data_IF_983175006963
#
_entry.id   IF_983175006963
#
_cell.length_a   1.000
_cell.length_b   1.000
_cell.length_c   1.000
_cell.angle_alpha   90.00
_cell.angle_beta   90.00
_cell.angle_gamma   90.00
#
_symmetry.space_group_name_H-M   'P 1'
#
loop_
_entity.id
_entity.type
_entity.pdbx_description
1 polymer ?
#
# COMPACT_ATOMS: atom_id res chain seq x y z
N UNK A 1 4.41 -5.78 -4.74
CA UNK A 1 3.50 -5.42 -3.66
C UNK A 1 3.43 -6.20 -2.28
N UNK A 2 2.71 -7.63 -3.24
CA UNK A 2 1.90 -8.35 -2.21
C UNK A 2 3.47 -9.33 -1.85
N UNK A 3 4.85 -9.29 -1.92
CA UNK A 3 5.93 -9.86 -1.64
C UNK A 3 5.78 -9.53 -0.07
N UNK A 4 6.15 -8.09 0.49
CA UNK A 4 5.98 -7.62 1.15
C UNK A 4 5.18 -8.35 2.56
N UNK A 5 4.04 -8.36 1.99
CA UNK A 5 2.52 -8.93 2.97
C UNK A 5 3.19 -10.52 3.06
N UNK A 6 3.50 -11.42 1.86
CA UNK A 6 3.59 -12.55 2.06
C UNK A 6 4.86 -13.03 2.93
N UNK A 7 5.72 -11.79 3.05
CA UNK A 7 7.11 -12.10 3.31
C UNK A 7 6.93 -12.19 5.28
N UNK A 8 5.92 -10.95 5.75
CA UNK A 8 5.84 -11.24 6.93
C UNK A 8 4.79 -11.70 7.30
N UNK A 9 3.74 -12.81 6.42
CA UNK A 9 2.95 -13.93 7.17
C UNK A 9 4.23 -15.05 7.27
N UNK A 10 4.72 -15.43 6.11
CA UNK A 10 5.90 -16.63 6.12
C UNK A 10 6.63 -16.38 7.51
N UNK A 11 7.00 -15.36 7.63
CA UNK A 11 7.75 -15.24 8.96
C UNK A 11 6.76 -15.48 9.87
N UNK A 12 5.87 -14.91 10.11
CA UNK A 12 5.16 -14.98 11.19
C UNK A 12 4.29 -16.92 11.31
N UNK A 13 4.14 -17.32 10.01
CA UNK A 13 3.92 -19.02 10.58
C UNK A 13 5.03 -19.53 11.19
N UNK A 14 6.12 -19.40 10.80
CA UNK A 14 7.76 -19.98 11.21
C UNK A 14 7.75 -19.79 12.91
N UNK A 15 7.34 -18.83 13.16
CA UNK A 15 7.30 -18.39 14.76
C UNK A 15 6.44 -19.22 15.31
N UNK A 16 5.07 -19.52 15.00
CA UNK A 16 4.00 -20.53 15.60
C UNK A 16 4.87 -21.83 15.16
N UNK A 17 5.16 -22.17 14.40
CA UNK A 17 5.61 -23.23 14.02
C UNK A 17 4.53 -24.33 13.34
N UNK A 18 3.68 -23.97 12.47
CA UNK A 18 2.44 -24.16 11.96
C UNK A 18 3.11 -24.67 10.57
N UNK A 19 2.75 -26.01 10.14
CA UNK A 19 3.41 -26.37 9.19
C UNK A 19 2.41 -26.83 7.70
N UNK A 20 1.87 -26.30 6.55
CA UNK A 20 1.37 -26.45 5.58
C UNK A 20 -0.37 -27.35 5.72
N UNK A 21 -0.68 -26.69 6.45
CA UNK A 21 -2.26 -27.40 6.82
C UNK A 21 -3.26 -26.20 6.66
N UNK A 22 -3.98 -26.36 6.07
CA UNK A 22 -4.64 -24.58 5.49
C UNK A 22 -5.82 -24.45 6.63
N UNK A 23 -6.18 -25.26 7.37
CA UNK A 23 -6.87 -25.43 8.50
C UNK A 23 -6.56 -24.43 9.53
N UNK A 24 -5.24 -25.10 9.96
CA UNK A 24 -4.22 -24.16 10.94
C UNK A 24 -4.24 -22.66 10.59
N UNK A 25 -4.02 -22.70 9.42
CA UNK A 25 -3.37 -21.23 8.74
C UNK A 25 -4.57 -20.31 8.60
N UNK A 26 -5.85 -21.06 8.53
CA UNK A 26 -7.08 -19.89 8.59
C UNK A 26 -7.50 -20.31 9.81
N UNK A 27 -7.55 -20.63 11.30
CA UNK A 27 -7.14 -20.41 11.99
C UNK A 27 -6.72 -19.39 12.69
N UNK A 28 -5.34 -19.31 12.29
CA UNK A 28 -4.55 -18.48 12.69
C UNK A 28 -4.80 -16.38 12.29
N UNK A 29 -4.71 -16.67 10.64
CA UNK A 29 -5.48 -15.65 9.94
C UNK A 29 -6.69 -15.06 10.60
N UNK A 30 -7.65 -15.86 11.28
CA UNK A 30 -8.80 -15.31 12.28
C UNK A 30 -8.66 -14.75 13.17
N UNK A 31 -7.26 -15.41 13.81
CA UNK A 31 -7.31 -14.60 15.44
C UNK A 31 -6.07 -13.15 14.85
N UNK A 32 -5.52 -13.59 14.23
CA UNK A 32 -4.94 -12.47 13.49
C UNK A 32 -5.99 -11.09 13.34
N UNK A 33 -6.97 -11.40 12.65
CA UNK A 33 -7.76 -10.09 12.42
C UNK A 33 -8.80 -9.81 13.62
N UNK A 34 -8.78 -10.91 14.35
CA UNK A 34 -9.73 -10.24 15.76
C UNK A 34 -9.10 -9.79 16.73
N UNK A 35 -7.78 -9.40 16.75
CA UNK A 35 -6.67 -9.14 17.10
C UNK A 35 -5.42 -7.75 16.69
N UNK A 36 -6.31 -6.90 15.79
CA UNK A 36 -5.33 -6.60 15.03
C UNK A 36 -4.20 -5.26 15.52
N UNK A 37 -4.45 -5.00 16.69
CA UNK A 37 -3.71 -4.00 17.45
C UNK A 37 -3.06 -4.68 18.22
N UNK A 38 -2.42 -6.14 17.94
CA UNK A 38 -1.14 -6.97 18.65
C UNK A 38 -0.64 -7.29 17.62
N UNK A 39 -0.73 -7.36 16.14
CA UNK A 39 -0.18 -7.77 15.27
C UNK A 39 0.39 -6.85 14.88
N UNK A 40 1.96 -6.89 13.76
CA UNK A 40 2.68 -6.41 12.83
C UNK A 40 1.53 -6.02 11.26
N UNK A 41 1.32 -5.11 10.79
CA UNK A 41 0.71 -4.15 9.75
C UNK A 41 0.21 -5.58 8.38
N UNK A 42 1.88 -6.65 8.04
CA UNK A 42 1.85 -6.85 6.82
C UNK A 42 1.45 -8.69 7.64
N UNK A 43 1.59 -8.43 8.70
CA UNK A 43 0.56 -10.11 8.97
C UNK A 43 -0.67 -9.77 8.82
N UNK A 44 -1.48 -8.52 9.42
CA UNK A 44 -2.86 -7.88 9.35
C UNK A 44 -3.33 -8.44 7.64
N UNK A 45 -2.45 -7.96 7.14
CA UNK A 45 -2.98 -7.77 5.60
C UNK A 45 -2.59 -9.08 4.92
N UNK A 46 -1.58 -9.92 5.52
CA UNK A 46 -1.71 -11.34 5.08
C UNK A 46 -2.90 -12.18 5.33
N UNK A 47 -3.37 -11.97 6.15
CA UNK A 47 -4.42 -12.69 7.22
C UNK A 47 -5.95 -12.04 6.33
N UNK A 48 -6.05 -11.29 6.41
CA UNK A 48 -7.44 -10.75 5.53
C UNK A 48 -6.83 -11.00 3.96
N UNK A 49 -6.15 -11.23 3.55
CA UNK A 49 -6.17 -11.89 1.90
C UNK A 49 -6.19 -13.00 2.34
N UNK A 50 -5.95 -14.30 3.66
CA UNK A 50 -6.53 -15.67 3.42
C UNK A 50 -8.28 -15.93 3.30
N UNK A 51 -8.90 -14.83 4.51
CA UNK A 51 -10.04 -14.89 4.96
C UNK A 51 -10.90 -14.70 3.55
N UNK A 52 -11.92 -15.85 3.37
CA UNK A 52 -13.21 -14.76 2.56
C UNK A 52 -13.89 -14.51 2.81
N UNK A 53 -14.78 -13.03 2.63
CA UNK A 53 -16.38 -12.64 3.25
C UNK A 53 -17.45 -12.90 2.92
N UNK A 54 -18.03 -13.43 3.89
CA UNK A 54 -18.69 -13.98 4.12
C UNK A 54 -20.43 -13.60 3.42
N UNK A 55 -20.20 -12.04 3.12
CA UNK A 55 -21.38 -11.35 3.03
C UNK A 55 -21.25 -11.31 1.39
N UNK A 56 -19.90 -10.76 0.75
CA UNK A 56 -19.44 -11.05 -1.24
C UNK A 56 -18.73 -11.99 -1.63
N UNK A 57 -17.87 -13.02 -0.75
CA UNK A 57 -17.55 -13.78 -1.19
C UNK A 57 -16.17 -13.48 -1.67
N UNK A 58 -15.69 -12.04 -1.72
CA UNK A 58 -14.05 -11.58 -2.07
C UNK A 58 -13.40 -11.70 -0.95
N UNK A 59 -11.79 -11.27 -0.91
CA UNK A 59 -11.16 -11.47 0.28
C UNK A 59 -11.62 -10.35 1.48
N UNK A 60 -11.43 -10.80 2.35
CA UNK A 60 -12.22 -9.76 3.46
C UNK A 60 -11.76 -8.34 3.57
N UNK A 61 -11.71 -7.64 3.32
CA UNK A 61 -11.20 -6.11 3.62
C UNK A 61 -11.04 -5.53 1.87
N UNK A 62 -11.29 -6.35 1.11
CA UNK A 62 -11.03 -5.95 0.04
C UNK A 62 -12.41 -5.88 -1.13
N UNK A 63 -13.63 -6.16 -0.49
CA UNK A 63 -14.54 -6.15 -1.28
C UNK A 63 -15.31 -4.87 -1.52
N UNK A 64 -16.38 -4.58 -2.25
CA UNK A 64 -16.69 -3.16 -2.71
C UNK A 64 -17.01 -2.38 -1.43
N UNK A 65 -17.69 -1.70 -1.79
CA UNK A 65 -18.19 -0.11 -1.16
C UNK A 65 -19.43 -0.59 -0.34
N UNK A 66 -19.47 -0.51 0.79
CA UNK A 66 -20.78 -0.61 1.46
C UNK A 66 -20.86 -1.92 2.09
N UNK A 67 -20.11 -2.81 1.61
CA UNK A 67 -20.13 -4.27 1.99
C UNK A 67 -19.54 -4.44 3.65
N UNK A 68 -21.18 -5.17 4.42
CA UNK A 68 -21.02 -5.02 6.04
C UNK A 68 -19.78 -5.24 6.78
N UNK A 69 -19.08 -6.79 5.84
CA UNK A 69 -18.27 -7.05 6.68
C UNK A 69 -16.62 -6.46 6.26
N UNK A 70 -16.72 -5.90 4.71
CA UNK A 70 -15.28 -5.45 4.46
C UNK A 70 -15.44 -4.26 4.97
N UNK A 71 -16.14 -3.24 5.20
CA UNK A 71 -16.16 -1.81 5.40
C UNK A 71 -15.80 -1.96 7.03
N UNK A 72 -15.62 -2.43 8.28
CA UNK A 72 -14.89 -2.80 9.06
C UNK A 72 -13.62 -3.35 8.98
N UNK A 73 -13.65 -3.98 8.49
CA UNK A 73 -12.24 -5.16 7.90
C UNK A 73 -10.97 -4.19 7.73
N UNK A 74 -11.74 -3.23 7.06
CA UNK A 74 -10.95 -2.37 5.84
C UNK A 74 -10.43 -1.14 6.93
N UNK A 75 -11.65 -1.09 8.02
CA UNK A 75 -11.31 0.09 9.09
C UNK A 75 -9.77 -0.39 10.17
N UNK A 76 -10.48 -1.64 10.65
CA UNK A 76 -9.74 -1.57 11.76
C UNK A 76 -8.21 -2.36 11.18
N UNK A 77 -7.98 -2.66 10.03
CA UNK A 77 -6.45 -2.72 9.92
C UNK A 77 -5.75 -1.64 10.34
N UNK A 78 -6.47 -0.69 10.53
CA UNK A 78 -5.18 0.83 11.16
C UNK A 78 -5.38 0.71 12.71
N UNK A 79 -5.72 -0.05 13.26
CA UNK A 79 -5.17 -0.92 14.37
C UNK A 79 -3.54 -1.04 14.81
N UNK A 80 -3.21 -1.96 13.51
CA UNK A 80 -1.88 -2.68 13.45
C UNK A 80 -0.77 -1.71 13.71
N UNK A 81 0.07 -2.60 14.30
CA UNK A 81 1.23 -2.05 14.95
C UNK A 81 2.15 -1.86 13.68
N UNK A 82 2.76 -0.74 13.57
CA UNK A 82 3.31 -0.43 12.46
C UNK A 82 5.06 -0.20 13.08
N UNK A 83 5.75 -1.72 12.52
CA UNK A 83 7.02 -1.81 12.59
C UNK A 83 8.07 -0.99 11.35
N UNK A 84 8.97 0.19 11.64
CA UNK A 84 9.74 0.21 10.20
C UNK A 84 10.68 -0.38 10.58
N UNK A 85 10.78 -1.09 8.86
CA UNK A 85 12.07 -2.45 8.32
C UNK A 85 13.50 -1.64 8.82
N UNK A 86 14.06 -2.60 9.40
CA UNK A 86 15.78 -1.76 9.56
C UNK A 86 16.23 -1.13 8.25
N UNK A 87 16.90 -0.35 8.34
CA UNK A 87 17.51 0.84 7.65
C UNK A 87 16.80 2.02 6.30
N UNK A 88 15.55 1.57 6.83
CA UNK A 88 14.42 3.06 6.18
C UNK A 88 14.51 4.27 7.16
N UNK A 89 13.86 5.19 7.03
CA UNK A 89 13.64 6.05 7.58
C UNK A 89 12.38 6.29 8.39
N UNK A 90 11.98 6.68 9.55
CA UNK A 90 11.25 6.47 10.30
C UNK A 90 9.73 7.32 10.14
N UNK A 91 8.87 6.37 9.89
CA UNK A 91 7.65 6.18 9.31
C UNK A 91 7.34 5.68 7.51
N UNK A 92 8.67 5.28 7.27
CA UNK A 92 8.56 4.60 5.84
C UNK A 92 7.37 3.10 5.74
N UNK A 93 7.04 2.43 7.01
CA UNK A 93 6.35 1.44 7.08
C UNK A 93 4.32 1.92 7.14
N UNK A 94 4.79 2.94 7.89
CA UNK A 94 3.03 3.92 7.61
C UNK A 94 2.93 3.84 6.39
N UNK A 95 3.84 4.72 5.33
CA UNK A 95 3.47 5.36 3.99
C UNK A 95 3.25 4.11 3.58
N UNK A 96 3.80 2.94 3.52
CA UNK A 96 4.10 1.91 2.55
C UNK A 96 2.62 1.33 2.42
N UNK A 97 1.90 1.37 4.40
CA UNK A 97 0.77 0.72 4.00
C UNK A 97 -0.28 1.58 3.74
N UNK A 98 -0.41 2.43 4.11
CA UNK A 98 -1.04 3.31 3.49
C UNK A 98 -1.52 3.47 2.05
N UNK A 99 -0.34 3.35 1.27
CA UNK A 99 -0.33 2.92 -0.36
C UNK A 99 -0.97 1.76 -0.08
N UNK A 100 -0.40 0.58 0.44
CA UNK A 100 -1.12 -0.63 -0.06
C UNK A 100 -2.29 -0.97 0.10
N UNK A 101 -3.08 0.12 1.19
CA UNK A 101 -4.17 -0.31 1.63
C UNK A 101 -5.46 0.24 0.47
N UNK A 102 -4.92 1.35 0.10
CA UNK A 102 -5.68 2.09 -1.16
C UNK A 102 -5.60 0.95 -2.69
N UNK A 103 -4.41 0.41 -3.05
CA UNK A 103 -4.01 -0.14 -3.64
C UNK A 103 -4.59 -1.88 -3.87
N UNK A 104 -5.12 -1.82 -2.41
CA UNK A 104 -6.13 -3.12 -2.45
C UNK A 104 -7.20 -3.32 -2.26
N UNK A 105 -8.14 -1.81 -2.48
CA UNK A 105 -9.49 -1.67 -2.12
C UNK A 105 -9.68 -0.16 -2.82
N UNK A 106 -8.73 -0.08 -4.45
CA UNK A 106 -8.87 0.73 -5.51
C UNK A 106 -10.18 0.99 -6.22
N UNK A 107 -11.66 0.42 -5.53
CA UNK A 107 -13.26 1.26 -5.94
C UNK A 107 -13.17 2.39 -4.43
N UNK A 108 -12.02 2.24 -3.60
CA UNK A 108 -12.48 3.43 -2.70
C UNK A 108 -12.06 5.06 -2.90
N UNK A 109 -11.04 5.31 -4.04
CA UNK A 109 -10.08 5.78 -4.12
C UNK A 109 -10.57 6.42 -5.57
N UNK A 110 -9.95 7.72 -5.86
CA UNK A 110 -10.10 8.36 -6.96
C UNK A 110 -9.43 7.71 -8.00
N UNK A 111 -9.29 7.64 -9.85
CA UNK A 111 -7.99 6.97 -10.13
C UNK A 111 -6.73 7.30 -10.14
N UNK A 112 -6.64 9.19 -10.30
CA UNK A 112 -5.34 9.54 -9.87
C UNK A 112 -5.08 9.20 -8.71
N UNK A 113 -5.95 9.27 -7.29
CA UNK A 113 -5.38 8.59 -5.92
C UNK A 113 -4.67 7.44 -6.42
N UNK A 114 -5.01 6.04 -7.10
CA UNK A 114 -4.81 5.24 -7.25
C UNK A 114 -3.33 4.76 -8.30
N UNK A 115 -3.10 5.93 -9.17
CA UNK A 115 -2.25 6.31 -10.02
C UNK A 115 -0.84 7.04 -9.21
N UNK A 116 -1.17 7.71 -8.44
CA UNK A 116 0.00 8.61 -7.54
C UNK A 116 0.28 7.49 -6.41
N UNK A 117 -0.92 6.71 -5.83
CA UNK A 117 -0.20 5.45 -5.45
C UNK A 117 0.36 4.70 -5.57
N UNK A 118 0.35 4.23 -7.19
CA UNK A 118 1.70 3.10 -7.84
C UNK A 118 2.74 3.56 -7.97
N UNK A 119 2.85 5.27 -8.49
CA UNK A 119 4.07 5.68 -9.00
C UNK A 119 4.43 6.00 -7.35
N UNK A 120 4.33 5.79 -6.55
CA UNK A 120 5.03 6.01 -5.38
C UNK A 120 5.70 4.85 -4.51
N UNK A 121 4.83 3.66 -4.46
CA UNK A 121 4.79 2.83 -4.00
C UNK A 121 6.65 1.99 -3.92
N UNK A 122 7.23 2.12 -5.24
CA UNK A 122 8.18 1.34 -5.41
C UNK A 122 9.36 2.26 -4.58
N UNK A 123 9.06 3.45 -4.61
CA UNK A 123 10.67 4.60 -4.26
C UNK A 123 9.97 3.64 -2.36
N UNK A 124 9.04 3.75 -2.00
CA UNK A 124 8.81 3.79 -0.30
C UNK A 124 9.04 2.32 -0.40
N UNK A 125 8.59 1.16 -0.60
CA UNK A 125 9.51 -0.08 -0.58
C UNK A 125 11.14 -0.63 -0.75
N UNK A 126 11.76 0.24 -1.30
CA UNK A 126 13.39 0.48 -1.50
C UNK A 126 13.90 1.36 -0.24
N UNK A 127 12.56 1.71 0.67
CA UNK A 127 13.13 2.68 2.11
C UNK A 127 13.29 4.28 1.66
N UNK A 128 13.00 4.68 0.41
CA UNK A 128 12.94 6.28 -0.09
C UNK A 128 11.28 6.56 0.78
N UNK A 129 11.57 7.89 1.79
CA UNK A 129 10.50 8.24 2.30
C UNK A 129 10.53 9.73 1.57
N UNK A 130 9.57 10.16 0.52
CA UNK A 130 9.33 11.74 0.22
C UNK A 130 8.90 12.43 1.31
N UNK A 131 8.85 13.63 1.56
CA UNK A 131 9.03 14.68 2.47
C UNK A 131 7.13 14.55 2.26
N UNK A 132 6.74 15.54 3.43
CA UNK A 132 5.14 15.77 2.72
C UNK A 132 4.68 16.59 1.94
N UNK A 133 5.44 17.67 1.68
CA UNK A 133 5.64 18.85 0.62
C UNK A 133 5.70 18.21 -0.83
N UNK A 134 6.69 17.00 -0.71
CA UNK A 134 7.02 16.49 -1.90
C UNK A 134 6.04 15.52 -2.42
N UNK A 135 5.36 14.67 -2.05
CA UNK A 135 4.03 13.46 -2.10
C UNK A 135 2.72 15.06 -2.37
N UNK A 136 2.63 16.09 -1.79
CA UNK A 136 1.85 16.59 -2.15
C UNK A 136 1.90 17.46 -3.36
N UNK A 137 3.28 18.10 -3.96
CA UNK A 137 3.62 18.53 -5.30
C UNK A 137 3.77 17.15 -6.20
N UNK A 138 4.07 16.11 -5.95
CA UNK A 138 4.05 15.27 -7.27
C UNK A 138 1.83 14.81 -7.43
N UNK A 139 1.13 14.78 -6.10
CA UNK A 139 -0.44 14.22 -6.10
C UNK A 139 -0.86 15.54 -6.92
N UNK A 140 -0.44 17.09 -6.80
CA UNK A 140 -0.73 17.62 -7.47
C UNK A 140 -0.95 17.94 -9.15
N UNK A 141 0.85 17.25 -9.58
CA UNK A 141 1.18 17.39 -10.53
C UNK A 141 0.27 16.32 -11.28
N UNK A 142 -0.20 15.13 -10.88
CA UNK A 142 -0.99 14.11 -11.36
C UNK A 142 -2.16 14.31 -11.37
N UNK A 143 -2.85 15.57 -10.42
CA UNK A 143 -3.78 16.35 -11.11
C UNK A 143 -4.29 16.68 -11.87
N UNK A 144 -3.23 17.40 -11.88
CA UNK A 144 -3.36 18.39 -13.63
C UNK A 144 -3.27 17.86 -14.73
N UNK A 145 -2.66 16.96 -14.95
CA UNK A 145 -1.67 16.12 -15.69
C UNK A 145 -2.98 15.01 -16.54
N UNK A 146 -3.97 14.47 -15.58
CA UNK A 146 -4.53 13.59 -15.37
C UNK A 146 -6.23 13.59 -15.39
N UNK A 147 -6.74 14.47 -15.63
CA UNK A 147 -8.08 14.85 -14.62
C UNK A 147 -8.97 14.22 -15.08
N UNK A 148 -10.31 14.14 -14.18
CA UNK A 148 -10.79 13.16 -13.98
C UNK A 148 -11.83 13.51 -15.51
N UNK A 149 -12.75 11.73 -15.86
CA UNK A 149 -13.31 12.11 -16.62
C UNK A 149 -14.08 13.33 -17.29
N UNK A 150 -14.27 13.76 -18.34
CA UNK A 150 -14.95 14.77 -18.24
C UNK A 150 -14.40 16.83 -18.12
N UNK A 151 -13.04 16.64 -17.53
CA UNK A 151 -12.61 17.97 -18.00
C UNK A 151 -11.03 17.33 -18.65
N UNK A 152 -10.84 18.77 -19.17
CA UNK A 152 -9.38 18.90 -20.35
C UNK A 152 -8.07 19.23 -19.64
N UNK A 153 -7.34 18.53 -19.86
CA UNK A 153 -5.92 18.46 -19.01
C UNK A 153 -5.30 20.07 -19.13
N UNK A 154 -5.01 20.62 -18.48
CA UNK A 154 -4.30 22.00 -18.53
C UNK A 154 -3.10 21.73 -19.56
N UNK A 155 -3.38 22.51 -20.92
CA UNK A 155 -2.21 22.52 -21.69
C UNK A 155 -2.44 21.68 -23.53
N UNK A 156 -2.06 22.00 -24.15
CA UNK A 156 -1.63 21.40 -25.37
C UNK A 156 -0.88 20.13 -24.93
N UNK A 157 -0.40 19.71 -24.15
CA UNK A 157 0.56 18.60 -24.27
C UNK A 157 -0.20 17.22 -24.45
N UNK A 158 0.19 16.55 -25.58
CA UNK A 158 -0.68 14.85 -25.94
C UNK A 158 -0.45 14.05 -24.96
N UNK A 159 -1.12 13.01 -24.55
CA UNK A 159 -0.89 11.73 -24.02
C UNK A 159 0.36 11.22 -23.34
N UNK A 160 1.46 10.92 -24.41
CA UNK A 160 2.73 11.06 -24.51
C UNK A 160 3.38 11.93 -23.56
N UNK A 161 3.77 13.16 -23.51
CA UNK A 161 4.22 14.32 -23.38
C UNK A 161 3.73 14.46 -21.85
N UNK A 162 2.60 14.63 -21.39
CA UNK A 162 1.61 14.15 -19.57
C UNK A 162 2.09 12.82 -18.99
N UNK A 163 2.94 11.70 -19.41
CA UNK A 163 3.25 10.34 -19.13
C UNK A 163 4.82 10.94 -18.76
N UNK A 164 5.36 11.74 -19.76
CA UNK A 164 6.93 11.15 -19.49
C UNK A 164 7.10 12.98 -18.66
N UNK A 165 6.24 13.88 -18.59
CA UNK A 165 6.18 14.76 -16.97
C UNK A 165 6.29 14.17 -16.08
N UNK A 166 5.20 13.41 -15.31
CA UNK A 166 5.01 12.22 -14.34
C UNK A 166 6.18 11.58 -14.12
N UNK A 167 7.01 11.11 -15.04
CA UNK A 167 7.99 10.02 -15.06
C UNK A 167 8.79 10.56 -14.83
N UNK A 168 9.62 12.41 -15.53
CA UNK A 168 10.45 12.98 -15.06
C UNK A 168 10.33 12.97 -13.47
N UNK A 169 9.13 13.58 -12.63
CA UNK A 169 9.06 14.27 -11.54
C UNK A 169 9.09 13.38 -10.96
N UNK A 170 8.82 11.62 -11.02
CA UNK A 170 9.12 10.58 -10.13
C UNK A 170 10.64 10.54 -10.23
N UNK A 171 10.84 10.09 -11.23
CA UNK A 171 12.94 9.59 -11.20
C UNK A 171 13.59 11.10 -10.84
N UNK A 172 13.17 12.40 -10.61
CA UNK A 172 13.86 13.65 -9.65
C UNK A 172 13.57 12.88 -8.23
N UNK A 173 12.65 12.59 -7.82
CA UNK A 173 12.15 12.39 -6.58
C UNK A 173 13.00 11.40 -6.07
N UNK A 174 13.37 10.03 -7.13
CA UNK A 174 14.19 9.01 -6.30
C UNK A 174 15.58 9.32 -6.46
N UNK A 175 16.35 10.47 -7.54
CA UNK A 175 17.52 10.96 -7.73
C UNK A 175 18.01 11.69 -6.11
N UNK A 176 16.64 12.56 -6.05
CA UNK A 176 17.42 13.34 -4.77
C UNK A 176 17.35 12.71 -3.61
N UNK A 177 16.41 11.37 -3.50
CA UNK A 177 16.28 10.27 -2.17
C UNK A 177 17.74 9.30 -2.36
N UNK A 178 17.70 8.86 -3.79
CA UNK A 178 18.91 7.89 -4.07
C UNK A 178 20.36 8.54 -4.22
N UNK A 179 20.64 9.25 -3.98
CA UNK A 179 21.72 10.06 -3.72
C UNK A 179 21.94 10.20 -1.89
N UNK A 180 21.07 9.71 -1.60
CA UNK A 180 21.25 9.63 -0.13
C UNK A 180 21.82 8.58 0.54
N UNK A 181 21.81 7.09 -0.60
CA UNK A 181 21.78 5.98 -0.06
C UNK A 181 23.45 5.23 -0.76
N UNK A 182 24.66 5.89 -0.46
CA UNK A 182 26.01 5.48 -0.83
C UNK A 182 26.04 5.12 0.41
N UNK A 183 26.53 3.77 0.57
CA UNK A 183 26.88 3.45 1.94
C UNK A 183 28.77 4.16 1.93
N UNK A 184 28.72 4.50 2.82
CA UNK A 184 30.38 5.13 3.38
C UNK A 184 31.40 3.87 3.11
N UNK A 185 32.22 4.09 2.84
CA UNK A 185 33.62 2.61 1.97
C UNK A 185 33.66 2.46 3.56
#
# INVERSE_FOLDING_TARGET
MDGIVEEGWSAFLRHWDVRDDGDQEAALAEMVVAEPDRHDWRVVDAALDRLACAACGDRLGRGPVGCSACDPAHGFRYAAIETDRPGVAPGNEHAVRVNVSVLRRPQTASGNEVLARRLVLPMLLVGLLPTTPEAHQLNALIKSTFPPHGASPTGDASPAERHQLVERAVEDLFRRHGAVIRPTP
#
